data_IF_436677503881
#
_entry.id   IF_436677503881
#
_cell.length_a   1.000
_cell.length_b   1.000
_cell.length_c   1.000
_cell.angle_alpha   90.00
_cell.angle_beta   90.00
_cell.angle_gamma   90.00
#
_symmetry.space_group_name_H-M   'P 1'
#
loop_
_entity.id
_entity.type
_entity.pdbx_description
1 polymer ?
#
# COMPACT_ATOMS: atom_id res chain seq x y z
N UNK A 1 -2.55 7.24 -18.82
CA UNK A 1 -2.39 6.08 -17.35
C UNK A 1 -1.27 7.05 -16.98
N UNK A 2 -1.26 7.17 -15.50
CA UNK A 2 -0.26 7.52 -15.11
C UNK A 2 0.78 6.11 -14.56
N UNK A 3 1.77 6.33 -15.18
CA UNK A 3 2.74 5.20 -15.78
C UNK A 3 4.24 5.73 -15.02
N UNK A 4 4.62 4.61 -14.08
CA UNK A 4 5.64 4.67 -13.01
C UNK A 4 6.66 4.36 -14.48
N UNK A 5 7.76 4.44 -13.93
CA UNK A 5 8.98 3.84 -14.27
C UNK A 5 9.90 2.88 -13.79
N UNK A 6 9.76 1.43 -14.50
CA UNK A 6 10.54 0.42 -13.64
C UNK A 6 11.85 0.43 -13.72
N UNK A 7 12.62 1.46 -14.82
CA UNK A 7 13.70 1.14 -14.74
C UNK A 7 14.85 2.20 -13.65
N UNK A 8 13.83 3.47 -13.32
CA UNK A 8 14.19 3.81 -11.85
C UNK A 8 13.77 3.37 -10.92
N UNK A 9 14.08 2.08 -10.14
CA UNK A 9 13.99 1.63 -9.13
C UNK A 9 14.29 2.29 -7.59
N UNK A 10 12.92 2.05 -6.66
CA UNK A 10 12.95 3.15 -5.44
C UNK A 10 13.89 2.67 -4.92
N UNK A 11 14.73 3.78 -4.03
CA UNK A 11 15.65 3.54 -2.94
C UNK A 11 15.47 2.91 -2.08
N UNK A 12 16.11 1.66 -1.39
CA UNK A 12 15.72 1.49 -0.07
C UNK A 12 15.16 2.33 0.96
N UNK A 13 16.18 3.61 1.46
CA UNK A 13 15.40 4.57 2.28
C UNK A 13 14.64 5.27 2.05
N UNK A 14 13.85 5.54 0.61
CA UNK A 14 13.06 5.92 0.68
C UNK A 14 11.69 4.84 0.64
N UNK A 15 11.70 3.95 0.25
CA UNK A 15 11.07 2.60 0.26
C UNK A 15 10.48 2.48 2.27
N UNK A 16 11.91 2.36 2.83
CA UNK A 16 11.63 2.52 4.35
C UNK A 16 11.21 3.67 4.30
N UNK A 17 11.26 4.48 4.14
CA UNK A 17 10.35 6.03 4.46
C UNK A 17 8.49 5.90 4.51
N UNK A 18 8.78 4.68 3.50
CA UNK A 18 7.21 5.15 3.01
C UNK A 18 6.43 4.40 3.26
N UNK A 19 6.83 2.89 3.77
CA UNK A 19 6.59 1.69 5.21
C UNK A 19 6.08 2.43 6.58
N UNK A 20 7.02 3.16 6.77
CA UNK A 20 6.47 3.60 8.42
C UNK A 20 6.05 4.85 8.40
N UNK A 21 5.47 5.82 7.17
CA UNK A 21 4.94 6.58 7.29
C UNK A 21 3.57 5.69 7.04
N UNK A 22 3.44 5.25 6.11
CA UNK A 22 1.65 3.93 6.17
C UNK A 22 1.82 3.79 7.45
N UNK A 23 2.67 2.81 8.07
CA UNK A 23 2.31 2.28 9.32
C UNK A 23 1.70 3.06 10.19
N UNK A 24 2.60 4.12 10.56
CA UNK A 24 2.56 5.40 11.32
C UNK A 24 1.05 6.06 11.34
N UNK A 25 0.29 6.02 9.59
CA UNK A 25 -0.69 6.25 10.15
C UNK A 25 -2.22 5.28 10.62
N UNK A 26 -1.49 3.65 10.37
CA UNK A 26 -2.28 2.93 11.25
C UNK A 26 -2.58 3.26 12.91
N UNK A 27 -2.22 4.16 13.44
CA UNK A 27 -2.26 4.53 15.03
C UNK A 27 -3.28 5.69 14.86
N UNK A 28 -4.94 5.58 15.05
CA UNK A 28 -5.44 6.42 15.29
C UNK A 28 -5.50 6.64 16.82
N UNK A 29 -4.77 8.02 17.26
CA UNK A 29 -4.74 8.75 18.39
C UNK A 29 -5.95 8.82 19.02
N UNK A 30 -6.44 9.07 20.15
CA UNK A 30 -7.63 9.93 20.63
C UNK A 30 -8.71 8.94 20.86
N UNK A 31 -10.00 9.61 21.73
CA UNK A 31 -10.90 9.16 22.09
C UNK A 31 -11.86 7.90 21.07
N UNK A 32 -11.43 7.08 20.32
CA UNK A 32 -11.57 6.16 19.52
C UNK A 32 -11.99 5.10 20.18
N UNK A 33 -11.09 5.00 21.09
CA UNK A 33 -10.67 3.11 22.27
C UNK A 33 -9.88 2.47 21.72
N UNK A 34 -9.23 2.96 21.21
CA UNK A 34 -8.20 2.05 20.08
C UNK A 34 -6.71 1.83 20.59
N UNK A 35 -6.48 2.64 21.91
CA UNK A 35 -5.29 2.74 22.17
C UNK A 35 -3.85 3.43 20.89
N UNK A 36 -2.91 2.92 21.70
CA UNK A 36 -1.74 2.98 21.16
C UNK A 36 -1.54 1.51 19.79
N UNK A 37 -2.24 1.11 19.83
CA UNK A 37 -2.26 -0.65 18.76
C UNK A 37 -2.40 -0.53 17.04
N UNK A 38 -1.51 -0.50 16.32
CA UNK A 38 -1.94 -0.12 15.34
C UNK A 38 -3.23 -1.03 14.78
N UNK A 39 -4.38 -0.20 14.21
CA UNK A 39 -5.33 -1.12 13.91
C UNK A 39 -5.04 -1.74 12.44
N UNK A 40 -4.24 -1.95 11.62
CA UNK A 40 -3.78 -2.38 10.55
C UNK A 40 -2.62 -3.26 10.08
N UNK A 41 -2.35 -3.79 9.88
CA UNK A 41 -0.86 -4.51 9.40
C UNK A 41 -0.49 -4.13 8.21
N UNK A 42 0.57 -4.19 8.23
CA UNK A 42 1.23 -3.90 6.35
C UNK A 42 1.34 -4.96 5.65
N UNK A 43 1.52 -4.96 4.75
CA UNK A 43 2.24 -5.79 3.51
C UNK A 43 2.60 -5.35 1.97
N UNK A 44 3.55 -5.74 1.83
CA UNK A 44 4.13 -4.97 0.77
C UNK A 44 4.46 -5.94 -0.88
N UNK A 45 3.88 -6.09 -2.01
CA UNK A 45 4.38 -6.63 -3.13
C UNK A 45 5.49 -5.87 -3.45
N UNK A 46 7.10 -6.17 -3.71
CA UNK A 46 8.11 -5.70 -3.76
C UNK A 46 8.26 -5.51 -5.28
N UNK A 47 8.31 -4.89 -6.27
CA UNK A 47 9.15 -4.95 -7.81
C UNK A 47 10.67 -4.45 -8.04
N UNK A 48 10.28 -3.22 -7.76
CA UNK A 48 11.63 -2.22 -8.59
C UNK A 48 11.74 -1.18 -6.86
N UNK A 49 12.68 -2.09 -6.25
CA UNK A 49 13.48 -1.68 -5.04
C UNK A 49 14.81 -2.13 -5.06
N UNK A 50 15.50 -0.74 -5.02
CA UNK A 50 17.11 -1.41 -4.65
C UNK A 50 17.53 -1.92 -3.89
N UNK A 51 18.28 -3.39 -3.60
CA UNK A 51 18.79 -4.14 -2.88
C UNK A 51 17.32 -5.32 -2.05
N UNK A 52 16.58 -5.22 -3.10
CA UNK A 52 15.68 -5.78 -2.26
C UNK A 52 14.86 -6.61 -3.40
N UNK A 53 14.87 -7.74 -3.07
CA UNK A 53 14.61 -9.07 -4.29
C UNK A 53 12.52 -8.63 -4.16
N UNK A 54 12.02 -8.93 -5.42
CA UNK A 54 11.03 -9.04 -5.67
C UNK A 54 10.51 -10.35 -5.23
N UNK A 55 8.85 -9.66 -4.11
CA UNK A 55 7.95 -10.22 -3.48
C UNK A 55 7.60 -10.35 -2.89
N UNK A 56 6.25 -10.68 -2.03
CA UNK A 56 5.90 -10.11 -0.90
C UNK A 56 6.30 -10.38 0.22
N UNK A 57 5.98 -9.56 1.08
CA UNK A 57 6.49 -9.25 2.66
C UNK A 57 5.73 -8.86 3.50
N UNK A 58 5.58 -8.95 4.99
CA UNK A 58 4.70 -8.25 5.90
C UNK A 58 5.84 -7.51 6.19
N UNK A 59 5.34 -6.28 6.86
CA UNK A 59 6.45 -5.39 7.47
C UNK A 59 5.84 -5.53 9.22
N UNK A 60 7.06 -5.42 9.92
CA UNK A 60 7.36 -5.44 10.83
C UNK A 60 7.94 -3.85 11.71
N UNK A 61 6.72 -3.03 12.06
CA UNK A 61 7.34 -1.50 12.54
C UNK A 61 7.88 -1.59 13.37
N UNK A 62 8.12 -2.07 14.45
CA UNK A 62 9.16 -2.41 15.94
C UNK A 62 10.52 -2.68 15.15
N UNK A 63 10.75 -3.71 14.88
CA UNK A 63 11.70 -4.41 14.02
C UNK A 63 12.47 -3.36 12.91
N UNK A 64 11.40 -2.66 12.45
CA UNK A 64 11.77 -1.50 10.90
C UNK A 64 12.17 -2.47 9.92
N UNK A 65 11.71 -3.60 9.74
CA UNK A 65 12.10 -5.00 9.26
C UNK A 65 10.81 -5.37 8.13
N UNK A 66 11.29 -6.27 6.69
CA UNK A 66 10.53 -6.87 6.09
C UNK A 66 10.91 -8.47 6.64
N UNK A 67 9.51 -9.15 6.47
CA UNK A 67 9.98 -10.70 6.23
C UNK A 67 8.74 -11.10 5.39
N UNK A 68 9.91 -12.42 4.41
CA UNK A 68 9.39 -12.37 3.25
C UNK A 68 7.80 -13.22 3.75
N UNK A 69 7.05 -12.92 2.98
CA UNK A 69 6.08 -14.28 2.80
C UNK A 69 5.93 -14.80 1.65
N UNK A 70 6.10 -14.23 0.33
CA UNK A 70 6.69 -15.31 -0.98
C UNK A 70 7.08 -14.81 -1.76
N UNK A 71 8.64 -15.52 -1.91
CA UNK A 71 9.71 -15.01 -2.89
C UNK A 71 9.07 -15.13 -4.45
N UNK A 72 9.28 -14.19 -5.47
CA UNK A 72 9.04 -14.01 -6.55
C UNK A 72 8.30 -12.81 -7.53
N UNK A 73 8.18 -12.55 -8.49
CA UNK A 73 7.78 -11.21 -9.53
C UNK A 73 6.94 -11.01 -8.97
N UNK A 74 6.00 -9.84 -8.67
CA UNK A 74 4.66 -9.65 -7.65
C UNK A 74 3.63 -9.01 -9.34
N UNK A 75 4.14 -8.62 -10.17
CA UNK A 75 3.88 -8.03 -11.65
C UNK A 75 3.07 -8.54 -12.31
N UNK A 76 2.69 -9.91 -12.59
CA UNK A 76 1.19 -10.22 -12.91
C UNK A 76 0.45 -10.52 -11.99
N UNK A 77 0.90 -10.86 -10.88
CA UNK A 77 -0.26 -11.48 -10.02
C UNK A 77 -1.06 -9.71 -9.46
N UNK A 78 -0.32 -8.89 -9.75
CA UNK A 78 -0.89 -7.51 -9.66
C UNK A 78 -1.79 -7.15 -10.56
N UNK A 79 -0.83 -6.87 -11.66
CA UNK A 79 -1.46 -6.78 -12.89
C UNK A 79 -3.09 -7.49 -13.31
N UNK A 80 -3.23 -8.68 -13.10
CA UNK A 80 -4.61 -9.41 -13.44
C UNK A 80 -5.55 -9.03 -12.51
N UNK A 81 -5.00 -8.98 -10.96
CA UNK A 81 -6.23 -8.62 -10.00
C UNK A 81 -6.16 -7.52 -9.65
N UNK A 82 -6.05 -6.62 -10.91
CA UNK A 82 -6.20 -4.82 -11.05
C UNK A 82 -7.32 -4.70 -11.75
N UNK A 83 -8.66 -4.41 -11.36
CA UNK A 83 -9.97 -4.08 -11.72
C UNK A 83 -9.85 -2.71 -13.44
N UNK A 84 -8.75 -1.80 -12.60
CA UNK A 84 -8.76 -0.70 -13.53
C UNK A 84 -8.02 -1.02 -14.27
N UNK A 85 -8.11 0.08 -15.30
CA UNK A 85 -6.71 -0.19 -16.67
C UNK A 85 -5.91 1.39 -16.67
N UNK A 86 -5.70 1.88 -15.18
CA UNK A 86 -5.25 3.30 -15.30
C UNK A 86 -3.59 3.57 -15.09
N UNK A 87 -3.18 2.31 -14.12
CA UNK A 87 -1.72 1.95 -13.77
C UNK A 87 -1.40 0.75 -14.81
N UNK A 88 -0.06 0.66 -14.55
CA UNK A 88 0.31 -0.56 -14.85
C UNK A 88 1.39 -0.96 -13.60
N UNK A 89 0.76 -2.10 -12.68
CA UNK A 89 0.90 -2.10 -11.28
C UNK A 89 2.79 -2.87 -11.60
N UNK A 90 2.84 -3.86 -12.55
CA UNK A 90 4.25 -3.91 -13.05
C UNK A 90 5.25 -3.14 -12.75
N UNK A 91 4.89 -2.38 -13.29
CA UNK A 91 6.07 -1.02 -13.51
C UNK A 91 6.28 -0.10 -12.20
N UNK A 92 5.24 -0.48 -11.54
CA UNK A 92 5.49 0.63 -9.92
C UNK A 92 6.65 -0.32 -9.15
N UNK A 93 7.19 0.67 -8.58
CA UNK A 93 8.08 0.07 -7.68
C UNK A 93 8.02 -0.92 -6.19
N UNK A 94 6.70 -0.69 -6.05
CA UNK A 94 6.28 -1.64 -5.05
C UNK A 94 4.22 -0.72 -4.64
N UNK A 95 3.68 -2.23 -4.06
CA UNK A 95 2.26 -1.85 -4.04
C UNK A 95 1.98 -2.28 -1.98
N UNK A 96 1.73 -1.49 -1.49
CA UNK A 96 1.44 -1.62 -0.65
C UNK A 96 0.24 -1.51 0.04
N UNK A 97 -0.28 -2.75 1.06
CA UNK A 97 -1.63 -3.38 1.31
C UNK A 97 -2.07 -3.52 2.53
N UNK A 98 -2.33 -2.50 3.14
CA UNK A 98 -2.67 -2.36 4.43
C UNK A 98 -3.91 -3.29 4.97
N UNK A 99 -4.08 -3.80 6.11
CA UNK A 99 -5.04 -5.66 6.14
C UNK A 99 -5.46 -5.65 7.51
N UNK A 100 -6.18 -5.23 7.73
CA UNK A 100 -7.15 -5.71 8.66
C UNK A 100 -8.26 -7.25 9.51
N UNK A 101 -7.94 -7.63 10.60
CA UNK A 101 -8.83 -9.02 11.23
C UNK A 101 -10.00 -8.09 11.45
N UNK A 102 -10.71 -8.23 10.04
CA UNK A 102 -12.28 -7.51 10.13
C UNK A 102 -13.24 -8.03 11.32
N UNK A 103 -13.35 -9.30 11.38
CA UNK A 103 -13.81 -10.04 12.10
C UNK A 103 -13.52 -9.47 13.50
N UNK A 104 -12.33 -9.27 14.40
CA UNK A 104 -11.74 -8.75 15.26
C UNK A 104 -12.31 -7.02 15.85
N UNK A 105 -12.37 -6.62 14.99
CA UNK A 105 -12.78 -4.75 14.72
C UNK A 105 -14.16 -5.05 14.66
N UNK A 106 -14.76 -5.77 13.80
CA UNK A 106 -16.46 -5.77 13.92
C UNK A 106 -16.65 -6.53 15.52
N UNK A 107 -16.45 -7.33 15.93
CA UNK A 107 -16.96 -7.91 17.38
C UNK A 107 -16.58 -7.16 18.38
N UNK A 108 -15.20 -5.83 18.37
CA UNK A 108 -14.50 -4.75 19.63
C UNK A 108 -15.89 -4.16 19.51
N UNK A 109 -16.68 -3.35 18.13
CA UNK A 109 -16.70 -1.89 18.17
C UNK A 109 -18.62 -1.84 17.69
N UNK A 110 -18.82 -3.30 17.40
CA UNK A 110 -20.43 -3.38 16.55
C UNK A 110 -19.98 -2.18 15.16
N UNK A 111 -21.15 -1.86 14.51
CA UNK A 111 -21.67 -1.02 13.55
C UNK A 111 -20.81 0.04 13.83
N UNK A 112 -19.99 0.59 14.48
CA UNK A 112 -18.67 1.74 14.31
C UNK A 112 -17.51 1.52 14.18
N UNK A 113 -16.97 -0.43 13.87
CA UNK A 113 -15.91 -0.15 13.31
C UNK A 113 -15.43 0.02 12.18
N UNK A 114 -16.74 -0.22 11.18
CA UNK A 114 -16.43 0.42 10.01
C UNK A 114 -16.36 1.86 10.07
N UNK A 115 -16.26 2.49 10.51
CA UNK A 115 -16.15 3.55 10.77
C UNK A 115 -14.65 3.79 10.86
N UNK A 116 -14.25 3.30 12.02
CA UNK A 116 -12.84 3.11 12.40
C UNK A 116 -11.96 2.73 11.39
N UNK A 117 -12.69 1.51 10.74
CA UNK A 117 -11.69 1.04 9.86
C UNK A 117 -11.29 1.90 8.53
N UNK A 118 -12.22 2.15 8.36
CA UNK A 118 -12.23 3.99 7.44
C UNK A 118 -11.29 4.88 7.15
N UNK A 119 -11.16 5.42 8.72
CA UNK A 119 -10.28 6.42 9.32
C UNK A 119 -9.11 6.05 9.15
N UNK A 120 -8.62 4.82 9.80
CA UNK A 120 -7.38 4.44 9.88
C UNK A 120 -6.42 4.08 8.34
N UNK A 121 -7.53 3.37 7.56
CA UNK A 121 -7.16 3.10 6.12
C UNK A 121 -7.06 4.57 5.42
N UNK A 122 -7.76 5.36 5.46
CA UNK A 122 -7.70 6.82 4.90
C UNK A 122 -6.38 7.42 5.72
N UNK A 123 -6.17 7.55 6.86
CA UNK A 123 -5.04 8.16 7.34
C UNK A 123 -3.76 7.37 7.36
N UNK A 124 -3.78 6.02 6.85
CA UNK A 124 -2.38 5.06 5.92
C UNK A 124 -2.28 5.63 4.72
N UNK A 125 -3.32 5.69 3.75
CA UNK A 125 -3.42 6.67 2.21
C UNK A 125 -2.88 7.97 2.95
N UNK A 126 -3.21 8.62 3.14
CA UNK A 126 -2.74 10.01 3.29
C UNK A 126 -1.38 10.37 3.94
N UNK A 127 -0.91 9.49 4.70
CA UNK A 127 0.39 9.50 5.33
C UNK A 127 1.54 9.24 4.20
N UNK A 128 1.16 8.07 3.60
CA UNK A 128 1.89 7.13 2.59
C UNK A 128 2.28 8.42 1.35
N UNK A 129 0.99 9.63 0.94
CA UNK A 129 0.59 10.09 0.14
C UNK A 129 1.81 11.27 0.38
N UNK A 130 1.72 11.64 1.14
CA UNK A 130 2.40 12.58 2.11
C UNK A 130 4.02 12.41 2.03
N UNK A 131 4.25 11.49 2.28
CA UNK A 131 6.03 10.87 2.25
C UNK A 131 6.06 10.79 0.94
N UNK A 132 5.60 10.23 0.01
CA UNK A 132 5.96 10.22 -1.18
C UNK A 132 6.47 11.52 -2.10
N UNK A 133 5.32 12.02 -1.76
CA UNK A 133 5.64 13.97 -2.41
C UNK A 133 6.65 14.33 -1.82
N UNK A 134 7.06 14.18 -0.51
CA UNK A 134 8.22 14.95 -0.25
C UNK A 134 9.50 14.16 -0.10
N UNK A 135 9.40 12.43 -0.53
CA UNK A 135 10.28 12.15 -1.48
C UNK A 135 10.33 12.13 -2.89
N UNK A 136 9.59 12.30 -3.50
CA UNK A 136 9.77 12.87 -5.21
C UNK A 136 9.02 11.82 -5.59
N UNK A 137 8.64 10.62 -4.98
CA UNK A 137 7.58 9.69 -6.07
C UNK A 137 6.42 9.61 -6.04
N UNK A 138 5.54 8.89 -7.37
CA UNK A 138 4.09 9.31 -7.20
C UNK A 138 4.03 8.20 -6.97
N UNK A 139 2.31 8.10 -5.74
CA UNK A 139 1.40 7.45 -5.29
C UNK A 139 0.21 7.58 -6.02
N UNK A 140 -0.25 6.18 -5.82
CA UNK A 140 -1.66 5.63 -6.54
C UNK A 140 -2.87 5.15 -5.55
N UNK A 141 -3.41 4.66 -5.37
CA UNK A 141 -4.43 4.28 -4.66
C UNK A 141 -5.51 3.98 -5.06
N UNK A 142 -5.63 2.27 -5.22
CA UNK A 142 -7.05 2.02 -5.55
C UNK A 142 -8.19 1.10 -4.46
N UNK A 143 -9.30 1.25 -5.00
CA UNK A 143 -10.23 0.09 -4.72
C UNK A 143 -10.45 -1.16 -5.31
N UNK A 144 -10.56 -0.98 -6.39
CA UNK A 144 -10.71 -1.75 -7.41
C UNK A 144 -9.60 -3.51 -7.47
N UNK A 145 -9.69 -3.90 -6.47
CA UNK A 145 -9.06 -5.41 -6.67
C UNK A 145 -9.08 -6.52 -6.09
N UNK A 146 -9.05 -7.83 -6.60
CA UNK A 146 -9.54 -8.94 -6.08
C UNK A 146 -8.61 -9.17 -4.62
N UNK A 147 -10.12 -8.99 -4.07
CA UNK A 147 -9.74 -9.24 -2.46
C UNK A 147 -9.37 -10.42 -2.24
N UNK A 148 -10.05 -11.52 -2.91
CA UNK A 148 -9.85 -13.09 -2.54
C UNK A 148 -8.25 -13.61 -3.24
N UNK A 149 -7.96 -13.29 -4.18
CA UNK A 149 -6.84 -13.52 -4.67
C UNK A 149 -5.82 -13.05 -3.61
N UNK A 150 -5.87 -11.53 -3.09
CA UNK A 150 -4.58 -11.16 -2.00
C UNK A 150 -4.96 -11.48 -0.78
N UNK A 151 -5.97 -12.17 -0.69
CA UNK A 151 -5.85 -12.89 0.87
C UNK A 151 -4.74 -14.38 0.61
N UNK A 152 -4.97 -15.25 -0.82
CA UNK A 152 -4.51 -16.40 -0.69
C UNK A 152 -2.83 -16.22 -1.15
N UNK A 153 -2.63 -15.08 -1.70
CA UNK A 153 -1.26 -14.78 -2.39
C UNK A 153 -0.23 -14.32 -0.69
N UNK A 154 -0.91 -13.51 0.18
CA UNK A 154 -0.69 -13.08 1.26
C UNK A 154 -0.95 -14.65 2.23
N UNK A 155 -1.07 -15.46 2.42
CA UNK A 155 -1.81 -15.50 3.41
C UNK A 155 -2.64 -15.83 4.28
N UNK A 156 -3.91 -14.57 4.22
CA UNK A 156 -4.44 -13.89 4.94
C UNK A 156 -5.41 -14.77 5.85
N UNK A 157 -5.67 -15.98 5.40
CA UNK A 157 -6.82 -16.43 5.86
C UNK A 157 -6.47 -17.58 7.31
N UNK A 158 -5.25 -17.59 6.87
CA UNK A 158 -4.69 -18.10 8.65
C UNK A 158 -4.98 -16.79 10.01
N UNK A 159 -4.55 -15.51 9.69
CA UNK A 159 -4.92 -14.99 10.77
C UNK A 159 -6.16 -14.11 10.65
N UNK A 160 -7.06 -14.42 9.69
CA UNK A 160 -8.47 -13.63 9.45
C UNK A 160 -8.54 -12.09 8.77
N UNK A 161 -7.33 -11.66 8.73
CA UNK A 161 -6.91 -10.10 7.65
C UNK A 161 -7.61 -10.05 6.29
N UNK A 162 -8.18 -8.85 6.24
CA UNK A 162 -8.47 -8.81 4.91
C UNK A 162 -8.12 -7.42 4.78
N UNK A 163 -7.58 -7.28 2.97
CA UNK A 163 -7.08 -6.32 2.57
C UNK A 163 -8.14 -5.38 2.61
N UNK A 164 -7.63 -3.65 2.57
CA UNK A 164 -8.18 -3.10 2.61
C UNK A 164 -8.26 -2.07 1.07
N UNK A 165 -7.33 -2.26 0.61
CA UNK A 165 -6.68 -1.29 -0.75
C UNK A 165 -5.91 -1.68 -0.88
N UNK A 166 -5.06 -1.11 -2.12
CA UNK A 166 -3.62 -1.08 -2.56
C UNK A 166 -3.17 0.06 -2.78
N UNK A 167 -2.20 0.17 -2.46
CA UNK A 167 -1.21 1.29 -2.89
C UNK A 167 -0.16 1.48 -3.59
N UNK A 168 0.32 1.81 -5.03
CA UNK A 168 1.25 1.68 -5.63
C UNK A 168 2.17 3.22 -5.49
N UNK A 169 3.40 2.83 -5.12
CA UNK A 169 4.70 3.91 -5.14
C UNK A 169 5.50 3.63 -5.92
N UNK A 170 6.20 4.59 -6.40
CA UNK A 170 7.58 4.55 -7.48
C UNK A 170 7.83 5.88 -8.14
N UNK A 171 8.74 5.64 -8.87
CA UNK A 171 9.09 7.28 -9.77
C UNK A 171 8.19 7.30 -11.10
N UNK A 172 7.56 8.32 -11.11
CA UNK A 172 6.22 8.67 -11.96
C UNK A 172 7.39 8.79 -13.70
N UNK A 173 7.22 8.54 -14.55
CA UNK A 173 7.40 9.17 -16.25
C UNK A 173 7.64 10.26 -16.10
N UNK A 174 8.22 11.40 -16.29
CA UNK A 174 7.81 12.33 -17.07
C UNK A 174 6.68 11.94 -17.97
N UNK A 175 5.87 12.94 -17.87
CA UNK A 175 4.56 12.36 -19.33
C UNK A 175 5.07 13.84 -19.87
N UNK A 176 5.52 14.13 -21.39
CA UNK A 176 5.24 15.26 -22.20
C UNK A 176 4.67 16.28 -21.78
N UNK A 177 5.00 17.71 -21.26
CA UNK A 177 3.70 17.99 -20.87
C UNK A 177 3.27 19.25 -21.59
N UNK A 178 2.21 18.33 -22.14
CA UNK A 178 1.14 19.23 -22.97
C UNK A 178 0.49 20.04 -22.51
N UNK A 179 1.30 20.75 -22.01
CA UNK A 179 0.31 22.54 -21.91
C UNK A 179 0.62 22.63 -23.33
N UNK A 180 -1.41 22.40 -23.48
CA UNK A 180 -2.04 23.35 -24.91
C UNK A 180 -2.69 25.34 -23.73
N UNK A 181 -1.24 25.55 -24.09
CA UNK A 181 -1.78 27.45 -23.96
C UNK A 181 -2.38 27.28 -25.41
N UNK A 182 -3.57 27.12 -25.60
CA UNK A 182 -4.91 27.98 -26.63
C UNK A 182 -5.57 28.82 -25.86
N UNK A 183 -4.67 30.06 -25.73
CA UNK A 183 -5.94 31.65 -25.06
C UNK A 183 -6.82 31.80 -26.11
N UNK A 184 -8.07 31.44 -25.81
CA UNK A 184 -9.27 32.39 -26.47
C UNK A 184 -9.70 33.10 -25.38
#
# INVERSE_FOLDING_TARGET
>A
SAAFDAQRPVAADQFAACLAAASAGSVLGGDTGTGETPLTKLYAFVNHVDGLEPGAYEYDPAGRALRLVKPGRPGEFLQKNYFLANYNLEQSGAVLVPAVRTAAVLDAVGDRGYRVVNAAVGAVAQTLYTACAALGLGCGVALGFDNISYIEELGLAETGESPLLIMMIGHERPAPADFRYEIA
#
